data_IF_989855354785
#
_entry.id   IF_989855354785
#
_cell.length_a   1.000
_cell.length_b   1.000
_cell.length_c   1.000
_cell.angle_alpha   90.00
_cell.angle_beta   90.00
_cell.angle_gamma   90.00
#
_symmetry.space_group_name_H-M   'P 1'
#
loop_
_entity.id
_entity.type
_entity.pdbx_description
1 polymer ?
#
# COMPACT_ATOMS: atom_id res chain seq x y z
N UNK A 1 12.43 20.72 71.03
CA UNK A 1 13.76 20.43 69.92
C UNK A 1 14.16 19.21 69.80
N UNK A 2 14.25 18.32 70.23
CA UNK A 2 14.29 16.98 69.27
C UNK A 2 13.18 16.49 68.60
N UNK A 3 11.84 16.61 69.23
CA UNK A 3 11.42 16.12 68.36
C UNK A 3 10.94 16.82 66.83
N UNK A 4 10.98 17.99 66.59
CA UNK A 4 11.03 19.14 65.57
C UNK A 4 11.90 18.34 64.83
N UNK A 5 13.27 18.69 65.24
CA UNK A 5 14.22 17.79 64.27
C UNK A 5 14.39 15.97 63.73
N UNK A 6 13.55 15.19 64.53
CA UNK A 6 12.83 14.18 64.43
C UNK A 6 12.01 14.13 63.16
N UNK A 7 11.17 15.14 63.25
CA UNK A 7 10.06 14.81 62.28
C UNK A 7 10.15 15.81 60.95
N UNK A 8 11.39 16.99 61.12
CA UNK A 8 11.73 17.46 59.77
C UNK A 8 13.07 16.17 58.57
N UNK A 9 13.53 15.40 59.59
CA UNK A 9 13.73 14.43 59.24
C UNK A 9 13.00 13.15 58.18
N UNK A 10 12.05 12.65 59.12
CA UNK A 10 11.34 12.28 58.51
C UNK A 10 10.50 12.26 57.28
N UNK A 11 10.21 13.58 57.27
CA UNK A 11 9.39 14.46 55.90
C UNK A 11 10.76 14.27 54.99
N UNK A 12 11.95 15.08 55.38
CA UNK A 12 12.54 14.60 54.40
C UNK A 12 13.25 13.26 53.51
N UNK A 13 12.68 12.39 54.43
CA UNK A 13 13.21 11.13 54.39
C UNK A 13 12.34 10.59 53.30
N UNK A 14 10.95 11.10 53.61
CA UNK A 14 9.51 10.60 52.77
C UNK A 14 9.57 11.41 51.20
N UNK A 15 9.90 12.74 51.30
CA UNK A 15 10.27 13.28 49.86
C UNK A 15 11.45 13.30 49.00
N UNK A 16 12.49 12.62 49.89
CA UNK A 16 13.71 11.99 49.01
C UNK A 16 13.48 10.09 48.38
N UNK A 17 12.84 9.75 49.48
CA UNK A 17 12.28 8.33 48.75
C UNK A 17 10.81 8.82 47.20
N UNK A 18 9.94 9.97 47.68
CA UNK A 18 8.81 10.21 47.04
C UNK A 18 9.89 10.76 45.33
N UNK A 19 10.82 11.51 45.50
CA UNK A 19 11.73 12.10 44.36
C UNK A 19 12.10 10.73 43.97
N UNK A 20 12.91 10.02 44.50
CA UNK A 20 13.57 8.63 43.84
C UNK A 20 12.14 7.53 43.28
N UNK A 21 11.19 7.42 43.65
CA UNK A 21 10.08 7.06 42.99
C UNK A 21 9.52 8.27 41.73
N UNK A 22 9.19 8.59 41.62
CA UNK A 22 8.64 9.44 40.77
C UNK A 22 9.18 9.25 39.24
N UNK A 23 10.70 9.19 38.95
CA UNK A 23 11.34 8.94 37.78
C UNK A 23 10.77 7.38 36.91
N UNK A 24 10.81 6.78 38.57
CA UNK A 24 10.33 5.07 37.84
C UNK A 24 8.78 5.20 37.25
N UNK A 25 7.94 5.48 38.04
CA UNK A 25 6.90 5.98 37.11
C UNK A 25 6.56 6.62 35.83
N UNK A 26 7.25 8.22 36.01
CA UNK A 26 7.63 8.28 34.45
C UNK A 26 8.22 7.73 33.37
N UNK A 27 9.31 6.77 33.88
CA UNK A 27 9.78 6.00 32.85
C UNK A 27 8.86 4.88 32.46
N UNK A 28 8.09 4.12 33.19
CA UNK A 28 7.24 3.14 32.83
C UNK A 28 6.26 4.13 31.79
N UNK A 29 5.90 5.27 32.09
CA UNK A 29 4.35 5.88 31.62
C UNK A 29 5.56 6.52 30.02
N UNK A 30 6.41 6.80 30.39
CA UNK A 30 7.32 6.98 28.82
C UNK A 30 7.63 5.51 27.71
N UNK A 31 7.73 4.52 28.44
CA UNK A 31 7.93 2.92 27.67
C UNK A 31 6.59 2.32 27.25
N UNK A 32 5.57 2.67 28.10
CA UNK A 32 4.20 2.76 27.94
C UNK A 32 4.06 3.65 26.57
N UNK A 33 3.63 4.67 26.40
CA UNK A 33 3.58 5.58 25.55
C UNK A 33 4.41 5.74 24.09
N UNK A 34 5.61 4.97 24.47
CA UNK A 34 6.77 4.72 22.91
C UNK A 34 6.12 3.60 22.46
N UNK A 35 5.54 2.41 23.09
CA UNK A 35 5.40 1.15 22.50
C UNK A 35 3.75 1.46 22.43
N UNK A 36 2.96 2.06 22.76
CA UNK A 36 1.38 2.59 22.41
C UNK A 36 1.65 3.12 20.61
N UNK A 37 2.50 4.43 20.15
CA UNK A 37 2.74 4.63 19.55
C UNK A 37 3.60 4.30 18.28
N UNK A 38 4.85 3.05 18.76
CA UNK A 38 5.51 2.23 17.92
C UNK A 38 4.49 1.36 17.03
N UNK A 39 3.26 0.80 18.24
CA UNK A 39 2.54 -0.06 17.36
C UNK A 39 1.07 0.40 16.31
N UNK A 40 0.80 1.75 16.57
CA UNK A 40 -0.14 2.62 15.33
C UNK A 40 0.93 2.59 14.65
N UNK A 41 1.98 3.26 14.52
CA UNK A 41 3.12 3.41 13.12
C UNK A 41 3.22 2.28 12.54
N UNK A 42 3.36 0.74 12.73
CA UNK A 42 3.70 -0.69 12.59
C UNK A 42 2.33 -0.39 11.64
N UNK A 43 1.15 -0.25 11.98
CA UNK A 43 -0.11 -0.35 11.78
C UNK A 43 -0.46 0.13 10.43
N UNK A 44 -0.01 1.58 10.58
CA UNK A 44 -0.12 2.50 9.60
C UNK A 44 0.73 1.91 8.38
N UNK A 45 2.02 1.77 8.76
CA UNK A 45 2.91 1.39 8.05
C UNK A 45 2.44 -0.07 6.92
N UNK A 46 2.27 -0.77 7.31
CA UNK A 46 1.32 -2.35 7.32
C UNK A 46 0.57 -1.95 5.92
N UNK A 47 -0.78 -1.10 6.73
CA UNK A 47 -1.67 -0.92 5.49
C UNK A 47 -1.11 -0.69 4.18
N UNK A 48 -0.30 0.65 3.89
CA UNK A 48 0.73 1.03 2.87
C UNK A 48 1.64 0.21 2.28
N UNK A 49 2.28 -0.52 2.94
CA UNK A 49 3.04 -1.42 2.30
C UNK A 49 2.35 -3.10 1.61
N UNK A 50 1.03 -3.02 2.42
CA UNK A 50 -0.21 -4.34 2.57
C UNK A 50 -0.50 -3.87 0.19
N UNK A 51 -1.04 -1.91 0.42
CA UNK A 51 -1.51 -1.67 -0.53
C UNK A 51 -0.20 -2.13 -1.93
N UNK A 52 0.61 -1.60 -1.63
CA UNK A 52 2.28 -2.07 -2.65
C UNK A 52 2.53 -3.30 -2.80
N UNK A 53 2.13 -4.25 -1.93
CA UNK A 53 2.08 -5.57 -2.13
C UNK A 53 1.08 -6.06 -2.98
N UNK A 54 -0.09 -5.75 -2.66
CA UNK A 54 -1.51 -6.44 -3.45
C UNK A 54 -1.27 -5.67 -5.42
N UNK A 55 -0.19 -4.55 -5.57
CA UNK A 55 -0.24 -4.05 -6.90
C UNK A 55 0.98 -5.00 -7.30
N UNK A 56 1.91 -5.18 -6.87
CA UNK A 56 2.92 -5.96 -7.24
C UNK A 56 2.27 -7.51 -7.55
N UNK A 57 1.66 -8.03 -6.94
CA UNK A 57 0.98 -9.45 -6.59
C UNK A 57 -0.17 -9.29 -8.09
N UNK A 58 -0.59 -8.36 -8.27
CA UNK A 58 -1.21 -8.33 -9.77
C UNK A 58 -0.90 -8.03 -11.19
N UNK A 59 1.04 -7.56 -10.41
CA UNK A 59 1.66 -7.33 -12.03
C UNK A 59 1.90 -8.81 -12.16
N UNK A 60 2.83 -9.22 -11.33
CA UNK A 60 3.36 -10.90 -11.05
C UNK A 60 2.25 -11.59 -11.91
N UNK A 61 1.09 -11.74 -11.03
CA UNK A 61 -0.03 -12.76 -11.86
C UNK A 61 -0.62 -12.34 -13.20
N UNK A 62 -0.30 -11.11 -13.97
CA UNK A 62 0.11 -10.61 -15.68
C UNK A 62 0.75 -11.39 -15.93
N UNK A 63 2.05 -11.06 -15.73
CA UNK A 63 3.42 -11.41 -15.92
C UNK A 63 3.24 -13.21 -16.69
N UNK A 64 2.65 -13.73 -15.61
CA UNK A 64 2.70 -15.28 -15.17
C UNK A 64 2.04 -15.75 -16.05
N UNK A 65 0.38 -15.35 -16.13
CA UNK A 65 -0.71 -15.36 -17.52
C UNK A 65 0.44 -15.26 -19.04
N UNK A 66 1.15 -13.81 -19.36
CA UNK A 66 1.63 -13.66 -20.54
C UNK A 66 2.87 -14.53 -20.97
N UNK A 67 3.73 -15.21 -19.69
CA UNK A 67 4.76 -15.96 -20.56
C UNK A 67 4.05 -17.29 -20.63
N UNK A 68 3.63 -17.81 -19.36
CA UNK A 68 2.18 -18.93 -19.75
C UNK A 68 1.58 -19.00 -21.12
N UNK A 69 1.16 -17.85 -21.97
CA UNK A 69 0.74 -17.42 -23.85
C UNK A 69 1.94 -17.63 -24.69
N UNK A 70 3.46 -16.91 -24.45
CA UNK A 70 4.56 -17.42 -25.31
C UNK A 70 4.91 -18.49 -24.96
N UNK A 71 4.82 -19.13 -24.13
CA UNK A 71 5.44 -20.89 -24.17
C UNK A 71 4.54 -21.89 -24.59
N UNK A 72 2.94 -21.45 -24.81
CA UNK A 72 1.94 -22.07 -25.81
C UNK A 72 1.80 -21.31 -27.21
N UNK A 73 3.26 -20.54 -27.41
CA UNK A 73 2.94 -20.09 -29.03
C UNK A 73 2.13 -18.84 -29.29
N UNK A 74 1.01 -18.88 -28.91
CA UNK A 74 0.51 -17.57 -28.90
C UNK A 74 1.16 -15.92 -28.79
N UNK A 75 0.63 -15.63 -30.01
CA UNK A 75 1.59 -14.26 -30.20
C UNK A 75 0.95 -13.18 -29.22
N UNK A 76 -0.13 -13.52 -28.64
CA UNK A 76 -0.51 -12.18 -27.80
C UNK A 76 0.23 -12.26 -26.26
N UNK A 77 0.98 -13.41 -26.10
CA UNK A 77 2.14 -13.24 -24.98
C UNK A 77 3.33 -12.37 -25.27
N UNK A 78 3.62 -12.58 -26.39
CA UNK A 78 4.93 -11.61 -26.68
C UNK A 78 4.60 -10.08 -26.44
N UNK A 79 3.63 -9.47 -27.28
CA UNK A 79 3.38 -7.81 -27.09
C UNK A 79 2.24 -7.63 -25.93
N UNK A 80 1.71 -8.66 -25.50
CA UNK A 80 1.24 -8.54 -24.12
C UNK A 80 -0.11 -7.78 -24.57
N UNK A 81 -0.89 -7.31 -23.50
CA UNK A 81 -2.14 -6.55 -23.48
C UNK A 81 -1.44 -5.17 -23.22
N UNK A 82 -1.20 -4.51 -24.29
CA UNK A 82 -0.90 -3.30 -23.91
C UNK A 82 -1.99 -2.51 -24.34
N UNK A 83 -2.67 -1.52 -23.97
CA UNK A 83 -3.39 -0.58 -23.98
C UNK A 83 -2.99 0.50 -25.55
N UNK A 84 -3.84 0.11 -26.41
CA UNK A 84 -3.83 0.76 -27.77
C UNK A 84 -3.36 2.08 -26.88
N UNK A 85 -2.51 3.33 -27.59
CA UNK A 85 -1.82 3.95 -27.62
C UNK A 85 -2.99 4.85 -28.11
N UNK A 86 -3.54 5.74 -26.90
CA UNK A 86 -4.12 7.20 -27.42
C UNK A 86 -3.78 8.19 -28.70
N UNK A 87 -3.83 7.63 -30.02
CA UNK A 87 -2.96 8.45 -30.54
C UNK A 87 -3.75 9.63 -31.27
N UNK A 88 -4.18 10.27 -30.63
CA UNK A 88 -5.27 11.83 -30.88
C UNK A 88 -4.70 12.59 -30.75
N UNK A 89 -3.51 13.26 -30.31
CA UNK A 89 -2.74 14.68 -30.55
C UNK A 89 -1.34 14.35 -31.30
N UNK A 90 -0.78 12.80 -32.05
CA UNK A 90 0.60 12.71 -32.23
C UNK A 90 0.41 12.50 -33.74
N UNK A 91 -0.50 12.07 -34.28
CA UNK A 91 -0.84 11.65 -35.77
C UNK A 91 -1.95 11.93 -36.74
N UNK A 92 -1.70 13.19 -37.08
CA UNK A 92 -2.72 13.35 -37.83
C UNK A 92 -2.61 12.50 -39.58
N UNK A 93 -2.31 11.71 -39.88
CA UNK A 93 -2.07 10.24 -41.12
C UNK A 93 -3.13 9.37 -40.73
N UNK A 94 -3.31 8.85 -39.37
CA UNK A 94 -3.84 7.41 -39.19
C UNK A 94 -5.36 8.21 -39.13
N UNK A 95 -6.14 9.08 -39.49
CA UNK A 95 -7.43 9.39 -38.73
C UNK A 95 -8.10 8.72 -40.53
N UNK A 96 -7.31 8.08 -41.43
CA UNK A 96 -7.59 8.01 -42.52
C UNK A 96 -8.37 6.37 -42.38
N UNK A 97 -7.00 5.60 -41.47
CA UNK A 97 -7.29 4.14 -41.42
C UNK A 97 -8.61 3.74 -39.94
N UNK A 98 -8.63 5.00 -39.08
CA UNK A 98 -9.52 4.77 -38.08
C UNK A 98 -10.93 4.74 -38.13
N UNK A 99 -11.02 5.41 -39.48
CA UNK A 99 -12.71 5.62 -39.70
C UNK A 99 -13.16 3.81 -39.22
N UNK A 100 -13.78 3.65 -38.78
CA UNK A 100 -14.64 2.60 -38.55
C UNK A 100 -15.51 2.11 -39.64
N UNK A 101 -14.92 0.72 -40.01
CA UNK A 101 -15.52 -0.08 -41.17
C UNK A 101 -16.73 -0.02 -41.25
N UNK A 102 -17.62 1.14 -41.75
CA UNK A 102 -19.14 0.71 -42.39
C UNK A 102 -19.39 -0.48 -41.57
N UNK A 103 -20.20 -0.85 -40.92
CA UNK A 103 -20.53 -2.05 -40.68
C UNK A 103 -21.56 -2.45 -42.02
N UNK A 104 -20.96 -3.50 -43.10
CA UNK A 104 -21.12 -3.80 -44.07
C UNK A 104 -21.65 -5.46 -43.63
N UNK A 105 -23.10 -4.61 -43.44
CA UNK A 105 -24.12 -6.03 -42.52
C UNK A 105 -24.55 -7.03 -44.14
N UNK A 106 -23.20 -8.24 -43.76
CA UNK A 106 -23.54 -9.10 -44.69
C UNK A 106 -24.52 -9.89 -43.96
N UNK A 107 -26.24 -9.73 -45.05
CA UNK A 107 -27.14 -10.47 -44.97
C UNK A 107 -26.96 -11.66 -45.45
N UNK A 108 -26.67 -12.81 -45.12
CA UNK A 108 -26.69 -14.30 -45.63
C UNK A 108 -27.74 -14.37 -46.36
N UNK A 109 -27.86 -14.09 -47.81
CA UNK A 109 -29.15 -14.57 -48.38
C UNK A 109 -28.94 -16.22 -48.36
N UNK A 110 -29.42 -16.76 -48.07
CA UNK A 110 -29.77 -18.29 -48.35
C UNK A 110 -30.38 -18.37 -49.29
N UNK A 111 -30.29 -18.67 -50.58
CA UNK A 111 -30.49 -18.72 -52.04
C UNK A 111 -30.12 -20.26 -52.25
N UNK A 112 -31.18 -21.12 -51.53
CA UNK A 112 -31.24 -22.37 -51.74
C UNK A 112 -32.30 -22.48 -53.21
N UNK A 113 -32.01 -23.10 -54.31
CA UNK A 113 -32.02 -23.29 -55.31
C UNK A 113 -31.48 -24.16 -56.51
#
# INVERSE_FOLDING_TARGET
>A
MAQLIGWLFAVALVVAVLQVVWPFIVLGVVVYLAIKIGKRVVEHHNEVAAARRATRDALCARADRQHAQVLQGNPAGVYGEYPAVDLGELNPVLWVCNQAPARRSYQRTRLNG
#
